data_IF_395542793178
#
_entry.id   IF_395542793178
#
_cell.length_a   1.000
_cell.length_b   1.000
_cell.length_c   1.000
_cell.angle_alpha   90.00
_cell.angle_beta   90.00
_cell.angle_gamma   90.00
#
_symmetry.space_group_name_H-M   'P 1'
#
loop_
_entity.id
_entity.type
_entity.pdbx_description
1 polymer ?
#
# COMPACT_ATOMS: atom_id res chain seq x y z
N UNK A 1 6.27 19.28 12.72
CA UNK A 1 7.04 18.24 11.95
C UNK A 1 8.16 18.15 12.55
N UNK A 2 8.99 17.33 12.27
CA UNK A 2 10.37 17.02 12.60
C UNK A 2 11.15 17.55 10.91
N UNK A 3 12.25 18.43 11.54
CA UNK A 3 12.79 18.49 9.77
C UNK A 3 13.37 17.48 8.52
N UNK A 4 13.60 16.47 9.61
CA UNK A 4 14.32 15.16 9.09
C UNK A 4 13.00 14.74 8.93
N UNK A 5 11.59 14.44 9.18
CA UNK A 5 10.56 13.90 8.50
C UNK A 5 9.89 14.80 7.67
N UNK A 6 10.02 15.85 7.47
CA UNK A 6 9.84 16.88 6.15
C UNK A 6 10.78 16.22 5.48
N UNK A 7 12.42 16.45 4.85
CA UNK A 7 13.32 15.72 4.68
C UNK A 7 12.53 14.24 3.57
N UNK A 8 12.19 13.18 4.47
CA UNK A 8 11.84 11.99 4.08
C UNK A 8 10.43 12.18 3.25
N UNK A 9 9.01 12.68 3.77
CA UNK A 9 8.29 13.18 2.59
C UNK A 9 9.15 13.76 1.25
N UNK A 10 9.80 14.72 1.34
CA UNK A 10 10.32 15.16 -0.04
C UNK A 10 11.13 14.09 -0.56
N UNK A 11 12.20 13.58 -0.13
CA UNK A 11 12.74 12.12 -0.91
C UNK A 11 11.24 11.28 -1.51
N UNK A 12 10.92 11.13 -0.39
CA UNK A 12 9.42 9.79 -0.81
C UNK A 12 8.98 10.37 -2.03
N UNK A 13 8.42 11.65 -2.70
CA UNK A 13 7.53 12.32 -3.22
C UNK A 13 8.15 12.46 -4.19
N UNK A 14 9.63 12.69 -4.18
CA UNK A 14 10.55 12.80 -5.73
C UNK A 14 10.84 11.63 -6.18
N UNK A 15 11.20 10.41 -5.44
CA UNK A 15 11.42 9.18 -6.11
C UNK A 15 10.39 8.66 -6.58
N UNK A 16 8.94 8.92 -5.91
CA UNK A 16 7.82 8.97 -6.50
C UNK A 16 7.26 9.48 -7.89
N UNK A 17 7.51 10.62 -7.93
CA UNK A 17 7.33 11.34 -9.12
C UNK A 17 8.19 10.58 -10.15
N UNK A 18 10.00 10.44 -10.00
CA UNK A 18 11.36 9.77 -10.79
C UNK A 18 10.63 8.41 -10.92
N UNK A 19 9.83 7.52 -10.05
CA UNK A 19 9.95 6.21 -11.22
C UNK A 19 8.46 6.70 -11.32
N UNK A 20 7.20 7.27 -11.21
CA UNK A 20 6.39 7.72 -12.40
C UNK A 20 6.74 8.31 -13.71
N UNK A 21 7.81 9.13 -13.84
CA UNK A 21 7.96 9.26 -15.14
C UNK A 21 8.56 8.70 -15.75
N UNK A 22 9.53 7.52 -14.80
CA UNK A 22 10.34 6.66 -16.14
C UNK A 22 9.12 5.21 -16.24
N UNK A 23 8.56 4.93 -15.20
CA UNK A 23 7.39 3.99 -16.37
C UNK A 23 6.80 3.90 -16.96
N UNK A 24 6.00 5.59 -17.04
CA UNK A 24 4.95 6.14 -18.05
C UNK A 24 6.09 6.43 -19.44
N UNK A 25 7.12 6.56 -19.03
CA UNK A 25 8.04 6.94 -20.80
C UNK A 25 8.48 5.34 -21.24
N UNK A 26 8.75 4.22 -20.27
CA UNK A 26 8.24 3.19 -20.85
C UNK A 26 7.41 2.69 -21.38
N UNK A 27 6.36 2.65 -20.84
CA UNK A 27 5.09 2.35 -21.37
C UNK A 27 4.63 3.33 -22.86
N UNK A 28 4.99 4.41 -22.69
CA UNK A 28 4.76 5.41 -23.65
C UNK A 28 5.58 4.95 -25.23
N UNK A 29 6.89 5.05 -24.46
CA UNK A 29 8.17 5.14 -25.86
C UNK A 29 8.71 3.67 -26.12
N UNK A 30 8.37 3.02 -25.42
CA UNK A 30 8.96 1.22 -25.79
C UNK A 30 8.03 0.47 -25.10
N UNK A 31 7.14 -0.16 -26.87
CA UNK A 31 5.82 -0.83 -26.76
C UNK A 31 6.22 -2.08 -26.81
N UNK A 32 7.62 -2.21 -27.18
CA UNK A 32 7.82 -3.95 -26.79
C UNK A 32 7.82 -4.37 -25.13
N UNK A 33 7.80 -3.83 -24.33
CA UNK A 33 7.96 -3.05 -22.75
C UNK A 33 6.35 -3.29 -22.05
N UNK A 34 5.16 -3.17 -23.32
CA UNK A 34 4.14 -2.76 -22.36
C UNK A 34 3.40 -4.00 -22.09
N UNK A 35 3.53 -5.14 -22.62
CA UNK A 35 3.02 -6.50 -22.26
C UNK A 35 3.61 -7.16 -20.64
N UNK A 36 5.37 -6.66 -20.63
CA UNK A 36 5.76 -6.86 -19.27
C UNK A 36 5.59 -5.90 -18.02
N UNK A 37 5.18 -5.01 -18.08
CA UNK A 37 4.28 -3.88 -17.43
C UNK A 37 3.33 -3.79 -16.78
N UNK A 38 2.29 -4.59 -17.58
CA UNK A 38 0.98 -4.76 -17.17
C UNK A 38 0.24 -6.43 -17.24
N UNK A 39 1.38 -7.24 -16.94
CA UNK A 39 0.81 -8.56 -17.11
C UNK A 39 0.84 -8.73 -15.15
N UNK A 40 -0.19 -9.74 -14.73
CA UNK A 40 0.43 -9.98 -13.97
C UNK A 40 1.73 -10.85 -13.47
N UNK A 41 2.02 -10.95 -12.10
CA UNK A 41 3.32 -11.37 -11.77
C UNK A 41 5.00 -11.05 -12.67
N UNK A 42 4.75 -9.88 -13.32
CA UNK A 42 6.08 -9.57 -14.27
C UNK A 42 6.83 -7.96 -13.56
N UNK A 43 6.87 -7.26 -14.30
CA UNK A 43 8.05 -6.42 -14.02
C UNK A 43 7.48 -5.43 -13.06
N UNK A 44 6.46 -4.73 -12.87
CA UNK A 44 5.84 -3.49 -11.49
C UNK A 44 5.62 -4.63 -10.47
N UNK A 45 4.78 -5.66 -10.36
CA UNK A 45 4.19 -6.58 -9.58
C UNK A 45 5.71 -6.58 -8.89
N UNK A 46 6.43 -7.49 -9.22
CA UNK A 46 7.71 -7.98 -8.58
C UNK A 46 8.69 -7.21 -8.11
N UNK A 47 8.43 -5.68 -8.83
CA UNK A 47 9.55 -4.43 -7.68
C UNK A 47 8.51 -4.05 -7.04
N UNK A 48 7.12 -3.19 -6.78
CA UNK A 48 6.18 -4.01 -5.75
C UNK A 48 6.67 -4.75 -4.66
N UNK A 49 6.09 -5.83 -5.15
CA UNK A 49 6.51 -7.39 -3.70
C UNK A 49 7.92 -7.26 -3.16
N UNK A 50 8.78 -6.68 -4.16
CA UNK A 50 10.30 -6.62 -3.30
C UNK A 50 10.50 -5.19 -2.70
N UNK A 51 9.86 -4.20 -3.15
CA UNK A 51 9.88 -2.91 -1.95
C UNK A 51 8.78 -3.28 -0.94
N UNK A 52 7.62 -4.14 -1.03
CA UNK A 52 7.03 -4.42 -0.19
C UNK A 52 7.66 -4.60 1.20
N UNK A 53 8.01 -6.12 0.80
CA UNK A 53 9.19 -7.10 1.45
C UNK A 53 10.24 -6.22 2.21
N UNK A 54 10.85 -5.24 1.41
CA UNK A 54 12.33 -4.54 2.30
C UNK A 54 11.03 -3.72 3.33
N UNK A 55 10.34 -2.50 3.15
CA UNK A 55 9.09 -2.00 4.07
C UNK A 55 8.66 -2.60 4.63
N UNK A 56 8.58 -4.09 4.65
CA UNK A 56 7.89 -4.66 6.39
C UNK A 56 9.33 -5.10 6.61
N UNK A 57 10.41 -5.46 6.24
CA UNK A 57 11.36 -6.40 6.96
C UNK A 57 11.71 -5.05 8.04
N UNK A 58 12.14 -3.47 7.33
CA UNK A 58 12.38 -2.38 7.74
C UNK A 58 11.28 -1.57 8.96
N UNK A 59 10.63 -2.22 8.54
CA UNK A 59 8.90 -1.41 9.65
C UNK A 59 9.07 -2.23 10.78
N UNK A 60 9.38 -4.06 10.34
CA UNK A 60 9.68 -5.14 12.02
C UNK A 60 10.68 -4.39 12.63
N UNK A 61 11.71 -4.10 11.90
CA UNK A 61 13.22 -3.84 12.66
C UNK A 61 12.96 -2.31 13.24
N UNK A 62 12.33 -1.95 12.79
CA UNK A 62 11.72 -0.29 13.57
C UNK A 62 11.09 -0.41 14.81
N UNK A 63 9.78 -1.36 14.74
CA UNK A 63 9.16 -1.33 15.32
C UNK A 63 9.84 -2.26 16.91
N UNK A 64 10.62 -3.21 16.76
CA UNK A 64 10.99 -4.10 17.87
C UNK A 64 12.14 -3.03 18.23
N UNK A 65 12.71 -1.91 17.86
CA UNK A 65 13.81 -0.96 18.52
C UNK A 65 12.63 0.12 19.01
N UNK A 66 11.65 0.46 19.40
CA UNK A 66 10.63 1.33 19.54
C UNK A 66 10.28 0.92 21.27
N UNK A 67 10.40 1.66 21.72
CA UNK A 67 10.50 1.68 23.59
C UNK A 67 9.09 1.52 23.87
N UNK A 68 8.78 0.70 24.51
CA UNK A 68 7.17 -0.09 25.03
C UNK A 68 6.58 -0.58 23.92
N UNK A 69 7.12 -0.57 22.61
CA UNK A 69 6.34 -1.63 21.17
C UNK A 69 5.53 -1.41 20.84
N UNK A 70 4.64 0.28 20.59
CA UNK A 70 3.09 0.24 21.10
C UNK A 70 2.24 -0.37 19.86
N UNK A 71 1.56 -0.89 20.14
CA UNK A 71 0.63 -2.41 19.53
C UNK A 71 0.28 -1.27 17.87
N UNK A 72 -0.31 -0.18 18.29
CA UNK A 72 -0.91 0.45 17.15
C UNK A 72 0.26 0.24 15.90
N UNK A 73 1.17 0.59 16.00
CA UNK A 73 2.42 0.50 14.95
C UNK A 73 2.96 -0.71 14.42
N UNK A 74 2.58 -1.65 15.58
CA UNK A 74 2.53 -2.85 14.56
C UNK A 74 1.85 -3.22 13.21
N UNK A 75 1.07 -2.50 13.51
CA UNK A 75 -0.43 -2.71 12.20
C UNK A 75 0.41 -2.07 11.06
N UNK A 76 1.53 -1.13 10.59
CA UNK A 76 2.31 -0.83 9.48
C UNK A 76 2.84 -2.23 9.36
N UNK A 77 4.34 -2.92 9.45
CA UNK A 77 4.82 -3.89 9.27
C UNK A 77 3.69 -4.90 8.55
N UNK A 78 3.14 -5.24 9.95
CA UNK A 78 2.41 -6.86 9.05
C UNK A 78 0.95 -6.38 7.86
N UNK A 79 0.35 -5.10 7.70
CA UNK A 79 -0.56 -4.54 6.53
C UNK A 79 0.90 -4.66 5.46
N UNK A 80 1.73 -4.39 5.55
CA UNK A 80 2.95 -4.03 4.25
C UNK A 80 3.32 -5.47 3.96
N UNK A 81 3.29 -6.29 5.13
CA UNK A 81 3.52 -8.03 4.75
C UNK A 81 2.57 -8.67 3.80
N UNK A 82 1.39 -8.30 4.36
CA UNK A 82 -0.29 -8.60 4.06
C UNK A 82 0.07 -8.53 2.57
N UNK A 83 0.09 -7.00 1.98
CA UNK A 83 0.46 -6.54 0.75
C UNK A 83 1.65 -7.41 0.17
N UNK A 84 2.61 -7.47 0.83
CA UNK A 84 3.18 -8.30 -0.07
C UNK A 84 3.18 -9.78 -0.44
N UNK A 85 2.47 -10.35 0.34
CA UNK A 85 1.82 -11.61 -0.10
C UNK A 85 0.67 -11.49 -1.05
N UNK A 86 -0.19 -10.68 -0.96
CA UNK A 86 -0.47 -10.41 -2.21
C UNK A 86 -0.40 -10.23 -3.47
N UNK A 87 1.10 -9.52 -3.76
CA UNK A 87 1.67 -9.18 -4.82
C UNK A 87 2.34 -10.30 -5.51
N UNK A 88 2.82 -11.65 -4.47
CA UNK A 88 3.32 -12.56 -5.22
C UNK A 88 2.55 -13.67 -5.24
N UNK A 89 2.36 -14.34 -6.19
CA UNK A 89 1.27 -15.11 -7.08
C UNK A 89 2.27 -16.93 -5.94
N UNK A 90 2.05 -16.72 -4.86
CA UNK A 90 2.73 -18.00 -4.13
C UNK A 90 2.50 -19.03 -4.63
N UNK A 91 1.15 -19.11 -4.58
CA UNK A 91 0.56 -20.68 -4.92
C UNK A 91 0.92 -21.31 -6.27
N UNK A 92 1.04 -20.80 -7.62
CA UNK A 92 1.19 -21.35 -8.77
C UNK A 92 2.61 -21.44 -9.15
N UNK A 93 3.09 -20.31 -8.96
CA UNK A 93 4.53 -20.17 -9.52
C UNK A 93 5.58 -21.04 -8.69
N UNK A 94 5.30 -20.73 -7.50
CA UNK A 94 6.57 -20.58 -6.21
C UNK A 94 6.07 -22.31 -6.03
N UNK A 95 4.74 -22.61 -5.34
CA UNK A 95 4.84 -23.89 -4.59
C UNK A 95 4.30 -24.77 -5.46
N UNK A 96 4.09 -24.19 -6.71
CA UNK A 96 3.47 -25.36 -8.25
C UNK A 96 1.93 -26.03 -7.56
N UNK A 97 1.47 -25.29 -6.46
CA UNK A 97 -0.03 -25.91 -5.98
C UNK A 97 -0.94 -25.22 -6.99
N UNK A 98 -1.89 -26.06 -7.09
CA UNK A 98 -2.74 -25.45 -8.04
C UNK A 98 -3.98 -24.45 -7.31
N UNK A 99 -4.02 -23.24 -7.95
CA UNK A 99 -4.71 -22.21 -7.49
C UNK A 99 -6.23 -22.38 -7.50
N UNK A 100 -7.08 -22.65 -6.65
CA UNK A 100 -8.38 -22.64 -7.03
C UNK A 100 -9.03 -21.77 -7.33
N UNK A 101 -9.99 -21.93 -8.38
CA UNK A 101 -10.66 -21.55 -9.83
C UNK A 101 -11.97 -20.97 -9.23
N UNK A 102 -12.29 -19.96 -9.21
CA UNK A 102 -13.69 -19.56 -8.84
C UNK A 102 -14.30 -18.75 -10.72
N UNK A 103 -15.89 -19.78 -10.85
CA UNK A 103 -16.34 -18.75 -12.09
C UNK A 103 -14.76 -18.85 -13.30
N UNK A 104 -14.24 -19.78 -13.72
CA UNK A 104 -13.31 -20.24 -14.52
C UNK A 104 -11.97 -19.35 -14.39
N UNK A 105 -11.98 -18.65 -13.08
CA UNK A 105 -10.90 -17.95 -13.44
C UNK A 105 -9.67 -18.17 -11.93
N UNK A 106 -8.73 -18.33 -11.70
CA UNK A 106 -8.36 -18.37 -10.55
C UNK A 106 -8.14 -17.52 -10.37
N UNK A 107 -7.80 -18.04 -8.61
CA UNK A 107 -7.38 -16.71 -7.19
C UNK A 107 -6.40 -17.07 -7.11
N UNK A 108 -5.35 -15.94 -7.51
CA UNK A 108 -3.89 -15.30 -7.81
C UNK A 108 -4.02 -14.43 -6.16
N UNK A 109 -5.16 -13.98 -5.84
CA UNK A 109 -4.61 -13.10 -4.63
C UNK A 109 -6.17 -12.83 -3.74
N UNK A 110 -5.62 -12.60 -2.57
CA UNK A 110 -7.05 -12.38 -1.77
C UNK A 110 -7.99 -10.73 -2.38
N UNK A 111 -7.73 -10.31 -2.94
CA UNK A 111 -8.44 -9.17 -3.68
C UNK A 111 -9.05 -9.35 -4.76
N UNK A 112 -8.81 -10.40 -5.42
CA UNK A 112 -9.58 -11.05 -6.23
C UNK A 112 -11.07 -11.70 -5.86
N UNK A 113 -11.06 -11.77 -5.06
CA UNK A 113 -12.56 -12.12 -4.30
C UNK A 113 -13.21 -11.38 -4.47
N UNK A 114 -12.98 -10.04 -3.95
CA UNK A 114 -13.63 -9.03 -4.60
C UNK A 114 -14.86 -8.60 -5.72
N UNK A 115 -13.65 -8.65 -7.05
CA UNK A 115 -14.66 -8.86 -7.94
C UNK A 115 -14.78 -9.53 -8.34
N UNK A 116 -14.48 -11.33 -8.13
CA UNK A 116 -15.61 -12.53 -8.54
C UNK A 116 -16.65 -12.21 -7.52
N UNK A 117 -16.83 -11.57 -6.57
CA UNK A 117 -17.70 -11.94 -5.92
C UNK A 117 -19.06 -10.60 -5.93
N UNK A 118 -19.00 -9.58 -6.63
CA UNK A 118 -18.88 -8.38 -7.04
C UNK A 118 -19.71 -9.05 -8.94
N UNK A 119 -19.19 -9.34 -9.55
CA UNK A 119 -19.88 -10.55 -10.68
C UNK A 119 -20.47 -11.62 -10.13
N UNK A 120 -20.55 -12.09 -9.50
CA UNK A 120 -21.83 -13.47 -8.80
C UNK A 120 -22.64 -12.59 -8.96
N UNK A 121 -22.11 -11.68 -8.41
CA UNK A 121 -24.06 -10.76 -7.31
C UNK A 121 -23.95 -10.14 -8.34
N UNK A 122 -23.94 -9.43 -9.59
CA UNK A 122 -24.09 -8.71 -10.43
C UNK A 122 -25.21 -10.03 -11.72
N UNK A 123 -24.54 -11.00 -11.90
CA UNK A 123 -25.45 -11.90 -12.63
C UNK A 123 -26.76 -12.81 -11.85
N UNK A 124 -26.87 -12.73 -10.61
CA UNK A 124 -27.39 -13.36 -9.49
C UNK A 124 -28.38 -12.74 -9.16
N UNK A 125 -28.25 -11.49 -8.97
CA UNK A 125 -29.15 -10.40 -8.43
C UNK A 125 -28.75 -9.05 -8.24
N UNK A 126 -28.96 -8.40 -9.58
CA UNK A 126 -28.39 -6.99 -9.61
C UNK A 126 -29.08 -5.92 -8.57
N UNK A 127 -29.75 -6.31 -7.93
CA UNK A 127 -30.74 -6.11 -6.84
C UNK A 127 -29.60 -5.82 -5.17
N UNK A 128 -29.56 -6.87 -5.07
CA UNK A 128 -28.60 -6.97 -4.09
C UNK A 128 -27.54 -5.96 -4.45
N UNK A 129 -26.61 -6.05 -5.60
CA UNK A 129 -25.36 -5.68 -5.89
C UNK A 129 -25.82 -4.15 -5.90
N UNK A 130 -26.47 -3.85 -6.12
CA UNK A 130 -26.26 -2.34 -5.49
C UNK A 130 -27.08 -1.63 -4.72
N UNK A 131 -27.66 -2.78 -3.90
CA UNK A 131 -27.80 -1.94 -2.37
C UNK A 131 -26.73 -2.57 -1.59
N UNK A 132 -26.03 -3.78 -1.66
CA UNK A 132 -24.47 -3.22 -1.12
C UNK A 132 -23.81 -2.23 -1.08
N UNK A 133 -23.38 -2.01 -2.75
CA UNK A 133 -22.57 -0.87 -3.56
C UNK A 133 -23.15 0.24 -2.75
N UNK A 134 -24.77 0.66 -2.78
CA UNK A 134 -25.14 1.73 -1.65
C UNK A 134 -25.11 1.73 0.04
N UNK A 135 -25.35 0.80 0.56
CA UNK A 135 -24.71 0.39 1.70
C UNK A 135 -22.75 0.48 2.07
N UNK A 136 -22.37 0.08 0.90
CA UNK A 136 -20.39 0.62 1.32
C UNK A 136 -20.94 2.05 0.77
N UNK A 137 -21.00 2.83 -0.49
CA UNK A 137 -21.26 4.20 -0.18
C UNK A 137 -21.72 5.14 0.97
N UNK A 138 -22.78 4.58 1.26
CA UNK A 138 -23.55 5.14 2.36
C UNK A 138 -22.69 5.41 3.56
N UNK A 139 -21.84 3.67 3.95
CA UNK A 139 -21.28 3.81 4.97
C UNK A 139 -19.98 4.21 5.41
N UNK A 140 -19.07 4.66 4.24
CA UNK A 140 -18.03 5.23 3.72
C UNK A 140 -18.36 6.85 3.80
N UNK A 141 -19.55 7.21 3.51
CA UNK A 141 -20.14 9.03 3.98
C UNK A 141 -20.33 9.33 4.83
N UNK A 142 -20.96 8.31 5.70
CA UNK A 142 -20.96 8.49 7.09
C UNK A 142 -19.88 8.07 7.98
N UNK A 143 -18.99 7.89 7.52
CA UNK A 143 -17.38 7.43 8.23
C UNK A 143 -17.09 8.68 8.00
N UNK A 144 -16.87 9.57 6.44
CA UNK A 144 -16.11 10.81 6.54
C UNK A 144 -16.84 11.59 7.60
N UNK A 145 -18.23 12.04 7.84
CA UNK A 145 -18.54 12.92 9.01
C UNK A 145 -17.84 12.69 10.71
N UNK A 146 -17.50 11.87 11.12
CA UNK A 146 -16.56 12.61 12.36
C UNK A 146 -15.21 12.25 12.02
N UNK A 147 -14.73 11.56 11.01
CA UNK A 147 -13.19 12.05 9.98
C UNK A 147 -13.17 13.37 9.74
N UNK A 148 -14.15 14.47 9.16
CA UNK A 148 -14.45 15.41 8.98
C UNK A 148 -14.01 15.75 10.32
N UNK A 149 -14.83 16.02 11.12
CA UNK A 149 -14.98 16.70 12.40
C UNK A 149 -13.87 16.49 13.23
N UNK A 150 -13.05 15.54 13.50
CA UNK A 150 -11.78 15.22 14.03
C UNK A 150 -10.84 15.85 13.04
N UNK A 151 -10.69 16.04 11.73
CA UNK A 151 -9.38 16.14 11.10
C UNK A 151 -8.52 16.95 11.61
N UNK A 152 -8.81 17.96 12.60
CA UNK A 152 -7.62 18.80 13.15
C UNK A 152 -6.92 18.07 14.01
N UNK A 153 -7.66 16.99 15.13
CA UNK A 153 -7.05 15.89 16.29
C UNK A 153 -6.12 14.92 15.32
N UNK A 154 -7.00 14.51 14.13
CA UNK A 154 -6.17 13.19 13.26
C UNK A 154 -5.15 14.28 12.77
N UNK A 155 -5.24 15.55 11.91
CA UNK A 155 -3.80 15.75 11.77
C UNK A 155 -2.49 16.19 12.55
N UNK A 156 -3.10 16.85 13.97
CA UNK A 156 -2.05 17.10 14.50
C UNK A 156 -1.47 14.95 15.68
N UNK A 157 -2.26 14.08 15.37
CA UNK A 157 -2.02 12.80 15.78
C UNK A 157 -1.17 12.19 14.58
N UNK A 158 -1.10 12.64 13.58
CA UNK A 158 -0.40 11.90 12.13
C UNK A 158 0.98 13.36 12.16
N UNK A 159 0.86 14.31 12.53
CA UNK A 159 1.75 15.25 13.04
C UNK A 159 2.97 14.68 14.46
N UNK A 160 2.10 13.73 15.39
CA UNK A 160 2.90 13.06 16.20
C UNK A 160 3.71 11.76 15.55
N UNK A 161 2.88 10.96 14.79
CA UNK A 161 3.50 9.87 14.42
C UNK A 161 3.30 9.50 13.19
N UNK A 162 4.91 10.49 12.46
CA UNK A 162 4.71 10.76 11.03
C UNK A 162 4.57 9.57 10.08
N UNK A 163 4.64 8.39 10.96
CA UNK A 163 4.74 7.09 9.96
C UNK A 163 3.61 6.10 9.68
N UNK A 164 2.36 7.05 10.50
CA UNK A 164 1.09 7.10 10.45
C UNK A 164 0.76 7.91 8.94
N UNK A 165 1.34 8.65 8.66
CA UNK A 165 1.18 9.71 7.00
C UNK A 165 1.73 9.35 6.28
N UNK A 166 2.52 8.42 6.14
CA UNK A 166 3.05 7.59 4.67
C UNK A 166 1.99 6.42 4.92
N UNK A 167 2.10 5.53 6.28
CA UNK A 167 0.85 4.25 6.07
C UNK A 167 -0.57 4.51 5.65
N UNK A 168 -1.13 5.84 6.12
CA UNK A 168 -2.42 5.87 5.20
C UNK A 168 -2.46 6.83 3.89
N UNK A 169 -1.35 7.51 3.31
CA UNK A 169 -0.83 7.45 1.87
C UNK A 169 -0.59 6.47 0.91
N UNK A 170 -0.20 5.28 1.33
CA UNK A 170 0.05 4.32 0.98
C UNK A 170 -1.01 3.33 0.79
N UNK A 171 -2.22 3.29 1.77
CA UNK A 171 -3.47 2.57 2.14
C UNK A 171 -4.49 3.07 0.70
N UNK A 172 -3.83 4.79 0.43
CA UNK A 172 -4.45 5.95 -0.26
C UNK A 172 -4.82 5.31 -1.90
N UNK A 173 -3.32 5.08 -2.36
CA UNK A 173 -2.69 4.87 -3.29
C UNK A 173 -3.26 3.53 -3.63
N UNK A 174 -3.21 2.28 -2.81
CA UNK A 174 -3.44 1.05 -3.20
C UNK A 174 -5.15 1.15 -3.44
N UNK A 175 -5.50 1.84 -2.67
CA UNK A 175 -7.21 2.08 -3.02
C UNK A 175 -7.98 2.77 -3.76
N UNK A 176 -7.03 3.90 -4.69
CA UNK A 176 -6.95 4.13 -6.20
C UNK A 176 -7.16 3.60 -7.52
N UNK A 177 -5.38 2.45 -6.99
CA UNK A 177 -5.59 1.27 -7.94
C UNK A 177 -6.50 0.75 -8.11
N UNK A 178 -7.53 0.24 -6.96
CA UNK A 178 -8.54 -0.79 -6.76
C UNK A 178 -9.76 -0.42 -7.40
N UNK A 179 -9.72 0.53 -7.35
CA UNK A 179 -10.84 1.63 -7.79
C UNK A 179 -10.65 1.87 -9.67
N UNK A 180 -9.48 1.84 -9.90
CA UNK A 180 -8.90 1.81 -11.50
C UNK A 180 -9.36 0.45 -11.90
N UNK A 181 -9.08 -0.83 -10.98
CA UNK A 181 -9.24 -2.18 -11.76
C UNK A 181 -11.08 -2.91 -11.95
N UNK A 182 -11.98 -1.52 -11.50
CA UNK A 182 -13.18 -1.68 -11.64
C UNK A 182 -13.90 -2.00 -12.82
N UNK A 183 -13.91 -2.82 -13.92
CA UNK A 183 -14.36 -3.73 -14.41
C UNK A 183 -14.38 -2.79 -15.59
N UNK A 184 -14.72 -0.73 -16.10
CA UNK A 184 -15.70 0.04 -16.96
C UNK A 184 -14.21 -0.02 -17.69
N UNK A 185 -13.00 -0.17 -17.52
CA UNK A 185 -12.16 0.10 -18.39
C UNK A 185 -10.62 -1.11 -18.47
N UNK A 186 -11.55 -1.99 -19.29
CA UNK A 186 -10.24 -3.02 -19.49
C UNK A 186 -9.65 -2.86 -20.53
N UNK A 187 -8.68 -1.89 -20.18
CA UNK A 187 -7.62 -0.94 -21.31
C UNK A 187 -6.67 -1.27 -20.70
N UNK A 188 -5.30 -1.88 -21.26
CA UNK A 188 -4.16 -1.91 -21.09
C UNK A 188 -3.50 -0.66 -19.77
N UNK A 189 -3.78 0.41 -20.17
CA UNK A 189 -3.52 2.02 -19.74
C UNK A 189 -4.10 2.03 -18.32
N UNK A 190 -5.09 1.07 -17.69
CA UNK A 190 -5.33 1.20 -16.57
C UNK A 190 -5.00 -0.16 -15.32
N UNK A 191 -4.88 -1.24 -16.20
CA UNK A 191 -4.21 -1.86 -15.25
C UNK A 191 -2.55 -1.47 -14.80
N UNK A 192 -2.13 -0.60 -16.30
CA UNK A 192 -0.85 0.06 -16.08
C UNK A 192 -0.80 1.04 -14.83
N UNK A 193 -1.38 1.78 -15.25
CA UNK A 193 -1.84 2.76 -13.51
C UNK A 193 -1.86 2.19 -12.66
N UNK A 194 -2.88 1.42 -12.31
CA UNK A 194 -2.98 0.32 -11.33
C UNK A 194 -1.67 -0.40 -10.51
N UNK A 195 -1.02 -0.79 -11.42
CA UNK A 195 0.34 -1.84 -11.04
C UNK A 195 1.39 -0.24 -10.80
N UNK A 196 1.04 0.55 -11.62
CA UNK A 196 2.05 1.90 -10.79
C UNK A 196 1.76 2.74 -9.67
N UNK A 197 0.21 2.39 -9.38
CA UNK A 197 -0.04 3.23 -8.14
C UNK A 197 0.82 2.65 -6.99
N UNK A 198 0.53 0.70 -7.14
CA UNK A 198 0.93 -0.03 -6.29
C UNK A 198 2.39 -0.05 -5.45
N UNK A 199 3.15 0.22 -7.15
CA UNK A 199 4.66 0.26 -6.50
C UNK A 199 4.79 1.65 -5.86
N UNK A 200 4.14 2.58 -6.10
CA UNK A 200 4.15 3.93 -5.38
C UNK A 200 3.60 3.73 -3.88
N UNK A 201 2.80 2.85 -3.45
CA UNK A 201 2.38 2.62 -2.28
C UNK A 201 3.49 1.41 -1.41
N UNK A 202 3.74 0.74 -2.05
CA UNK A 202 4.85 -0.02 -1.94
C UNK A 202 5.83 0.87 -1.46
N UNK A 203 6.53 1.98 -2.25
CA UNK A 203 7.87 2.63 -1.94
C UNK A 203 7.00 3.53 -0.47
N UNK A 204 5.83 4.15 -0.82
CA UNK A 204 5.76 4.78 0.69
C UNK A 204 5.47 4.15 1.87
N UNK A 205 5.30 2.95 1.73
CA UNK A 205 5.22 2.16 2.59
C UNK A 205 6.83 1.91 3.24
N UNK A 206 7.50 1.90 2.23
CA UNK A 206 9.52 1.70 2.79
C UNK A 206 9.25 3.03 3.92
N UNK A 207 8.77 4.16 2.97
CA UNK A 207 9.18 5.28 3.67
C UNK A 207 8.46 4.94 5.32
N UNK A 208 7.34 4.71 5.52
CA UNK A 208 6.37 4.52 7.03
C UNK A 208 7.43 3.78 7.54
N UNK A 209 7.85 2.79 6.93
CA UNK A 209 9.38 1.92 8.31
C UNK A 209 10.43 2.97 8.29
N UNK A 210 10.88 3.31 7.81
CA UNK A 210 12.05 4.46 7.78
C UNK A 210 11.21 5.84 8.70
N UNK A 211 10.47 6.15 8.56
CA UNK A 211 10.05 7.56 9.67
C UNK A 211 9.62 7.07 11.02
N UNK A 212 9.26 5.41 10.80
CA UNK A 212 8.91 4.65 12.58
C UNK A 212 10.40 4.57 12.88
N UNK A 213 11.48 4.39 12.28
CA UNK A 213 13.14 3.92 12.53
C UNK A 213 13.77 5.44 13.25
N UNK A 214 12.62 6.72 12.96
CA UNK A 214 13.54 8.22 12.91
C UNK A 214 12.94 8.37 14.26
N UNK A 215 11.52 7.74 15.05
CA UNK A 215 10.95 8.00 16.20
C UNK A 215 11.35 7.13 16.89
N UNK A 216 12.18 5.98 16.41
CA UNK A 216 12.97 4.85 18.07
C UNK A 216 14.33 5.61 18.25
N UNK A 217 15.04 6.45 17.54
CA UNK A 217 15.96 7.20 18.10
C UNK A 217 15.96 8.49 18.60
N UNK A 218 15.13 8.79 19.78
CA UNK A 218 15.13 10.10 20.43
C UNK A 218 16.58 10.46 20.27
N UNK A 219 17.21 9.75 20.93
CA UNK A 219 18.90 10.06 21.48
C UNK A 219 19.64 10.39 20.58
N UNK A 220 19.41 10.90 19.17
CA UNK A 220 20.62 11.15 18.35
C UNK A 220 19.99 13.05 18.14
N UNK A 221 19.56 13.44 19.08
CA UNK A 221 19.16 14.83 19.35
C UNK A 221 20.48 15.58 19.98
N UNK A 222 21.32 16.49 18.52
CA UNK A 222 22.58 17.03 19.01
C UNK A 222 22.26 17.50 20.76
N UNK A 223 23.24 17.38 21.81
CA UNK A 223 23.59 17.78 22.44
C UNK A 223 22.29 16.90 24.16
N UNK A 224 21.79 16.26 23.58
CA UNK A 224 21.78 15.41 25.01
C UNK A 224 22.17 13.92 25.20
N UNK A 225 23.45 14.32 26.70
CA UNK A 225 24.40 12.93 26.81
C UNK A 225 23.35 11.74 27.20
N UNK A 226 23.95 10.45 26.03
CA UNK A 226 23.31 9.48 26.28
C UNK A 226 23.49 8.89 27.67
N UNK A 227 22.85 8.13 28.17
CA UNK A 227 22.19 7.79 29.44
C UNK A 227 24.04 6.52 29.98
N UNK A 228 24.37 7.04 31.02
CA UNK A 228 25.67 5.94 31.04
C UNK A 228 25.15 4.48 31.00
N UNK A 229 25.88 3.19 29.78
CA UNK A 229 25.69 2.02 30.53
C UNK A 229 25.47 1.76 31.52
N UNK A 230 24.27 1.03 31.69
CA UNK A 230 24.01 0.28 33.22
C UNK A 230 25.81 -0.72 33.45
N UNK A 231 26.23 -0.82 34.79
CA UNK A 231 27.40 -1.59 35.31
C UNK A 231 27.20 -2.82 34.84
#
# INVERSE_FOLDING_TARGET
MNARVRRLWWICLALAAVLTVIFLALYALAPGWRKSLVTENHSLEMLSAILALAAAIVGFRAWLALPGRPRILLLIPVTVLLFFLEEISWGEEFLRYPLPVVFGRKLHSVHDLVPYTLWALRDRSPLLLNGLLAATFALGAAAMVPLWKRRASLREGLRRRPALGFFFASLALIALGQISDVEVWHKQAVYFLEELLELNAALVFLFAGLALRLTARPDERPGVPRPAAPP
#
